data_IF_135424481492
#
_entry.id   IF_135424481492
#
_cell.length_a   1.000
_cell.length_b   1.000
_cell.length_c   1.000
_cell.angle_alpha   90.00
_cell.angle_beta   90.00
_cell.angle_gamma   90.00
#
_symmetry.space_group_name_H-M   'P 1'
#
loop_
_entity.id
_entity.type
_entity.pdbx_description
1 polymer ?
#
# COMPACT_ATOMS: atom_id res chain seq x y z
N UNK A 1 56.77 -36.94 -34.27
CA UNK A 1 57.42 -36.55 -34.98
C UNK A 1 56.09 -35.40 -35.82
N UNK A 2 56.21 -34.04 -34.91
CA UNK A 2 55.87 -33.00 -35.65
C UNK A 2 53.94 -33.17 -35.96
N UNK A 3 53.73 -31.19 -35.42
CA UNK A 3 53.32 -30.72 -34.90
C UNK A 3 52.44 -29.75 -34.99
N UNK A 4 51.32 -28.71 -34.57
CA UNK A 4 50.79 -27.42 -34.96
C UNK A 4 48.53 -28.19 -34.95
N UNK A 5 48.64 -27.25 -34.03
CA UNK A 5 46.98 -26.04 -34.21
C UNK A 5 46.27 -26.13 -34.91
N UNK A 6 45.06 -26.11 -34.96
CA UNK A 6 44.28 -25.39 -33.86
C UNK A 6 42.70 -25.63 -33.92
N UNK A 7 41.95 -25.11 -32.82
CA UNK A 7 41.65 -24.73 -31.70
C UNK A 7 40.20 -24.73 -31.34
N UNK A 8 39.84 -24.90 -30.29
CA UNK A 8 38.43 -24.11 -29.22
C UNK A 8 39.20 -24.34 -28.00
N UNK A 9 39.59 -23.05 -27.35
CA UNK A 9 39.91 -22.55 -25.93
C UNK A 9 38.05 -22.43 -25.51
N UNK A 10 37.53 -23.45 -24.70
CA UNK A 10 36.76 -22.64 -24.01
C UNK A 10 36.99 -21.88 -22.61
N UNK A 11 36.15 -20.58 -22.47
CA UNK A 11 36.85 -19.70 -21.77
C UNK A 11 35.42 -19.91 -20.38
N UNK A 12 35.83 -20.68 -19.70
CA UNK A 12 35.41 -20.92 -18.59
C UNK A 12 36.25 -21.26 -17.11
N UNK A 13 36.21 -20.11 -16.12
CA UNK A 13 36.69 -20.23 -14.98
C UNK A 13 37.96 -19.37 -14.93
N UNK A 14 38.45 -18.09 -15.01
CA UNK A 14 39.10 -17.86 -13.77
C UNK A 14 38.85 -16.90 -13.04
N UNK A 15 38.46 -17.35 -11.73
CA UNK A 15 37.84 -15.82 -10.56
C UNK A 15 39.22 -16.07 -9.57
N UNK A 16 40.63 -15.61 -10.33
CA UNK A 16 41.40 -15.26 -9.04
C UNK A 16 40.97 -14.22 -8.35
N UNK A 17 40.94 -14.62 -6.94
CA UNK A 17 40.58 -13.62 -5.82
C UNK A 17 42.10 -12.80 -5.74
N UNK A 18 41.98 -12.21 -6.50
CA UNK A 18 43.45 -10.87 -6.14
C UNK A 18 43.60 -10.57 -4.60
N UNK A 19 44.51 -10.81 -4.13
CA UNK A 19 44.67 -10.24 -2.19
C UNK A 19 45.33 -8.65 -2.32
N UNK A 20 44.22 -8.22 -1.99
CA UNK A 20 44.59 -6.39 -1.96
C UNK A 20 43.79 -5.68 -2.34
N UNK A 21 42.45 -5.77 -3.29
CA UNK A 21 41.13 -4.81 -2.96
C UNK A 21 40.43 -5.16 -1.89
N UNK A 22 40.67 -3.92 -0.98
CA UNK A 22 39.46 -3.92 0.04
C UNK A 22 38.38 -4.04 -0.39
N UNK A 23 37.75 -4.40 0.28
CA UNK A 23 36.31 -4.74 0.07
C UNK A 23 35.41 -3.11 -0.95
N UNK A 24 34.98 -3.16 -1.91
CA UNK A 24 34.65 -2.07 -2.84
C UNK A 24 33.42 -1.47 -1.26
N UNK A 25 33.37 -0.61 -0.99
CA UNK A 25 32.98 -0.10 0.10
C UNK A 25 31.43 0.27 -0.71
N UNK A 26 30.97 -0.81 0.72
CA UNK A 26 28.98 -0.93 0.27
C UNK A 26 28.76 0.17 0.08
N UNK A 27 27.85 0.64 -1.30
CA UNK A 27 27.12 2.34 -1.33
C UNK A 27 26.18 2.55 -0.64
N UNK A 28 26.33 3.39 0.31
CA UNK A 28 25.26 3.85 1.57
C UNK A 28 23.68 3.28 1.00
N UNK A 29 23.62 3.77 -0.18
CA UNK A 29 21.86 3.83 -0.43
C UNK A 29 21.53 2.36 -0.41
N UNK A 30 22.64 1.61 -0.96
CA UNK A 30 22.08 0.20 -1.01
C UNK A 30 22.48 -0.24 0.21
N UNK A 31 22.95 -0.38 0.78
CA UNK A 31 22.74 -0.71 2.17
C UNK A 31 21.47 -0.33 3.21
N UNK A 32 21.05 1.20 2.82
CA UNK A 32 19.54 1.29 3.07
C UNK A 32 18.84 0.54 2.73
N UNK A 33 18.40 0.69 1.77
CA UNK A 33 17.34 -0.37 0.62
C UNK A 33 17.87 -1.52 1.03
N UNK A 34 18.11 -1.92 1.25
CA UNK A 34 18.66 -4.03 1.58
C UNK A 34 18.27 -3.76 3.43
N UNK A 35 18.56 -3.09 4.15
CA UNK A 35 18.06 -2.90 5.33
C UNK A 35 16.45 -3.00 5.69
N UNK A 36 16.28 -1.69 4.88
CA UNK A 36 14.86 -1.64 4.55
C UNK A 36 13.85 -2.92 4.21
N UNK A 37 14.46 -3.70 3.02
CA UNK A 37 14.14 -4.90 2.47
C UNK A 37 13.78 -5.95 4.07
N UNK A 38 14.96 -6.39 4.64
CA UNK A 38 14.86 -7.09 5.86
C UNK A 38 13.88 -6.69 6.90
N UNK A 39 13.35 -5.79 6.75
CA UNK A 39 12.21 -4.83 7.94
C UNK A 39 12.74 -3.76 8.83
N UNK A 40 14.19 -3.80 9.08
CA UNK A 40 15.33 -2.91 9.69
C UNK A 40 15.18 -1.42 9.37
N UNK A 41 13.96 -1.04 9.70
CA UNK A 41 13.17 0.49 8.93
C UNK A 41 14.09 1.21 9.71
N UNK A 42 14.39 1.04 11.05
CA UNK A 42 15.23 2.32 11.81
C UNK A 42 16.43 2.47 11.53
N UNK A 43 17.33 1.17 10.90
CA UNK A 43 18.70 1.06 10.70
C UNK A 43 18.99 1.95 9.62
N UNK A 44 18.16 1.62 8.45
CA UNK A 44 18.10 1.99 7.16
C UNK A 44 18.46 3.53 6.81
N UNK A 45 17.76 3.80 7.96
CA UNK A 45 17.25 5.74 8.01
C UNK A 45 19.44 5.97 7.38
N UNK A 46 19.67 5.87 8.33
CA UNK A 46 21.44 6.48 8.56
C UNK A 46 22.26 6.19 7.02
N UNK A 47 22.17 4.79 6.58
CA UNK A 47 22.74 5.01 5.34
C UNK A 47 22.07 5.26 4.07
N UNK A 48 21.04 5.67 4.43
CA UNK A 48 19.96 6.90 3.20
C UNK A 48 20.37 7.86 3.22
N UNK A 49 20.85 8.43 4.80
CA UNK A 49 20.50 10.00 4.91
C UNK A 49 22.57 9.95 4.47
N UNK A 50 22.84 9.57 5.19
CA UNK A 50 24.81 9.56 4.11
C UNK A 50 24.47 9.64 3.12
N UNK A 51 23.45 8.80 1.92
CA UNK A 51 23.47 8.91 0.59
C UNK A 51 22.64 10.40 0.04
N UNK A 52 21.94 10.36 1.44
CA UNK A 52 21.20 12.11 0.75
C UNK A 52 22.59 12.74 0.86
N UNK A 53 23.40 13.20 1.80
CA UNK A 53 24.17 14.28 2.31
C UNK A 53 25.65 14.37 0.36
N UNK A 54 25.50 12.83 -0.33
CA UNK A 54 26.71 13.10 -1.07
C UNK A 54 25.36 13.54 -2.52
N UNK A 55 24.54 13.32 -2.07
CA UNK A 55 23.22 13.57 -3.71
C UNK A 55 22.47 14.24 -2.91
N UNK A 56 21.86 15.58 -2.74
CA UNK A 56 21.02 16.14 -1.71
C UNK A 56 19.57 16.09 -2.63
N UNK A 57 19.49 15.95 -3.72
CA UNK A 57 18.76 15.91 -5.20
C UNK A 57 18.01 14.64 -5.39
N UNK A 58 18.62 13.87 -5.08
CA UNK A 58 18.51 11.71 -5.17
C UNK A 58 16.93 11.61 -4.87
N UNK A 59 16.15 12.31 -5.70
CA UNK A 59 14.91 11.69 -5.67
C UNK A 59 14.44 10.46 -5.03
N UNK A 60 15.00 9.37 -5.52
CA UNK A 60 15.11 7.73 -4.85
C UNK A 60 15.64 8.21 -3.40
N UNK A 61 16.80 8.32 -3.36
CA UNK A 61 17.20 8.85 -2.08
C UNK A 61 16.27 9.06 -1.05
N UNK A 62 14.91 10.39 -1.33
CA UNK A 62 13.87 10.94 -0.49
C UNK A 62 13.10 9.62 -0.34
N UNK A 63 12.52 9.36 -1.46
CA UNK A 63 11.85 8.19 -1.80
C UNK A 63 11.93 7.27 -0.43
N UNK A 64 12.71 6.86 -0.61
CA UNK A 64 13.49 5.02 0.04
C UNK A 64 13.92 5.95 1.88
N UNK A 65 14.18 7.35 1.95
CA UNK A 65 14.29 7.87 3.41
C UNK A 65 12.86 7.95 3.80
N UNK A 66 11.65 8.48 3.05
CA UNK A 66 10.20 8.71 3.61
C UNK A 66 9.65 7.20 3.86
N UNK A 67 10.15 6.45 2.70
CA UNK A 67 9.42 4.86 3.37
C UNK A 67 10.13 4.21 4.93
N UNK A 68 11.62 5.05 4.80
CA UNK A 68 12.00 4.01 6.15
C UNK A 68 11.47 4.67 7.43
N UNK A 69 11.42 6.10 7.00
CA UNK A 69 10.49 6.71 8.02
C UNK A 69 9.19 6.58 8.80
N UNK A 70 8.21 6.23 7.65
CA UNK A 70 7.29 6.07 8.15
C UNK A 70 7.17 4.40 8.85
N UNK A 71 8.01 3.82 8.04
CA UNK A 71 8.17 2.41 8.54
C UNK A 71 8.55 2.41 10.04
N UNK A 72 9.59 3.16 10.32
CA UNK A 72 9.95 3.14 11.61
C UNK A 72 9.34 4.05 12.51
N UNK A 73 7.77 4.47 12.39
CA UNK A 73 6.86 4.86 12.85
C UNK A 73 7.68 6.70 13.19
N UNK A 74 8.73 7.56 12.42
CA UNK A 74 8.88 8.45 12.16
C UNK A 74 7.70 9.25 11.06
N UNK A 75 6.96 9.69 11.15
CA UNK A 75 5.91 10.96 10.44
C UNK A 75 6.48 11.98 10.37
N UNK A 76 6.83 12.62 11.05
CA UNK A 76 7.15 14.33 10.77
C UNK A 76 8.70 14.17 10.05
N UNK A 77 9.75 12.89 10.38
CA UNK A 77 10.77 13.42 9.22
C UNK A 77 10.26 12.90 7.69
N UNK A 78 9.03 11.70 7.92
CA UNK A 78 8.63 11.02 6.76
C UNK A 78 7.81 12.18 5.89
N UNK A 79 7.20 12.91 6.85
CA UNK A 79 6.43 14.30 5.84
C UNK A 79 7.88 15.24 5.64
N UNK A 80 9.04 15.63 6.03
CA UNK A 80 10.04 16.35 5.43
C UNK A 80 10.51 15.82 4.11
N UNK A 81 10.32 14.35 4.03
CA UNK A 81 11.03 13.57 2.84
C UNK A 81 10.04 14.07 1.65
N UNK A 82 8.83 13.57 2.15
CA UNK A 82 7.64 13.72 0.73
C UNK A 82 7.73 15.08 0.71
N UNK A 83 7.67 15.97 1.32
CA UNK A 83 7.66 17.26 0.86
C UNK A 83 8.54 17.73 -0.41
N UNK A 84 10.12 17.18 0.19
CA UNK A 84 11.48 17.48 -0.41
C UNK A 84 11.03 16.68 -1.90
N UNK A 85 10.94 15.94 -2.09
CA UNK A 85 10.49 14.76 -2.69
C UNK A 85 9.55 15.07 -3.41
N UNK A 86 8.05 16.10 -3.71
CA UNK A 86 7.14 16.43 -4.24
C UNK A 86 7.86 17.69 -5.10
N UNK A 87 8.71 18.33 -4.28
CA UNK A 87 9.33 19.44 -4.71
C UNK A 87 10.16 19.16 -5.89
N UNK A 88 10.62 18.10 -5.93
CA UNK A 88 11.79 17.44 -6.88
C UNK A 88 11.23 17.02 -8.18
N UNK A 89 9.60 16.44 -7.66
CA UNK A 89 8.62 15.33 -8.63
C UNK A 89 7.29 15.67 -8.60
N UNK A 90 7.06 17.05 -9.15
CA UNK A 90 5.73 17.66 -9.13
C UNK A 90 5.04 17.24 -9.80
N UNK A 91 5.05 16.11 -10.82
CA UNK A 91 4.10 15.36 -11.92
C UNK A 91 3.98 14.14 -11.05
N UNK A 92 4.79 13.83 -10.32
CA UNK A 92 4.46 12.20 -9.63
C UNK A 92 3.17 11.72 -8.71
N UNK A 93 2.14 11.38 -8.84
CA UNK A 93 1.20 11.37 -7.75
C UNK A 93 1.23 10.56 -6.82
N UNK A 94 2.19 9.55 -7.13
CA UNK A 94 2.45 8.69 -6.29
C UNK A 94 3.09 9.28 -4.92
N UNK A 95 3.24 10.05 -5.19
CA UNK A 95 3.56 10.74 -3.20
C UNK A 95 2.47 11.60 -2.36
N UNK A 96 1.20 11.64 -3.74
CA UNK A 96 -0.04 12.19 -2.67
C UNK A 96 -0.22 10.97 -1.78
N UNK A 97 -0.97 9.74 -1.89
CA UNK A 97 -0.72 8.74 -1.13
C UNK A 97 0.02 8.61 -0.29
N UNK A 98 1.18 8.81 -0.08
CA UNK A 98 2.30 8.76 1.08
C UNK A 98 2.00 10.15 1.98
N UNK A 99 2.02 10.97 1.49
CA UNK A 99 1.18 12.31 2.45
C UNK A 99 0.01 12.08 3.06
N UNK A 100 -0.96 11.85 2.56
CA UNK A 100 -2.29 11.09 2.68
C UNK A 100 -2.43 10.27 4.22
N UNK A 101 -1.10 9.22 3.86
CA UNK A 101 -0.90 8.57 5.54
C UNK A 101 -0.16 9.44 5.97
N UNK A 102 0.94 9.69 5.83
CA UNK A 102 1.68 10.80 6.67
C UNK A 102 0.55 11.43 7.47
N UNK A 103 -0.09 12.57 7.09
CA UNK A 103 -0.88 13.49 7.91
C UNK A 103 -1.85 12.60 8.36
N UNK A 104 -2.42 11.54 8.57
CA UNK A 104 -3.59 10.74 9.08
C UNK A 104 -2.71 9.89 10.25
N UNK A 105 -1.37 9.78 10.35
CA UNK A 105 -0.66 9.63 11.40
C UNK A 105 -0.07 10.46 12.10
N UNK A 106 -0.13 12.08 11.40
CA UNK A 106 -0.25 13.15 12.19
C UNK A 106 -1.23 13.30 12.94
N UNK A 107 -2.40 13.05 12.75
CA UNK A 107 -3.59 13.63 13.29
C UNK A 107 -4.07 14.92 12.32
N UNK A 108 -3.24 15.33 11.16
CA UNK A 108 -3.58 16.43 10.61
C UNK A 108 -4.57 16.49 9.36
N UNK A 109 -5.41 16.04 9.68
CA UNK A 109 -6.81 15.54 9.17
C UNK A 109 -7.20 16.96 8.15
N UNK A 110 -6.93 18.33 8.47
CA UNK A 110 -7.45 18.74 7.15
C UNK A 110 -6.71 18.84 6.11
N UNK A 111 -5.13 19.14 6.63
CA UNK A 111 -4.38 18.72 5.33
C UNK A 111 -3.94 17.37 4.44
N UNK A 112 -5.06 16.26 5.26
CA UNK A 112 -5.15 14.97 4.51
C UNK A 112 -6.08 14.85 3.84
N UNK A 113 -7.32 15.53 4.17
CA UNK A 113 -8.27 16.09 3.32
C UNK A 113 -8.25 16.90 1.86
N UNK A 114 -7.64 17.78 1.93
CA UNK A 114 -7.13 18.98 0.92
C UNK A 114 -6.11 18.11 -0.01
N UNK A 115 -5.02 16.87 0.46
CA UNK A 115 -4.13 16.48 -0.31
C UNK A 115 -5.17 15.08 -0.87
N UNK A 116 -5.91 14.40 0.06
CA UNK A 116 -7.49 13.30 -0.75
C UNK A 116 -7.75 14.11 -2.15
N UNK A 117 -8.54 15.34 -1.76
CA UNK A 117 -9.38 16.31 -3.00
C UNK A 117 -8.21 16.71 -4.01
N UNK A 118 -6.70 17.05 -3.71
CA UNK A 118 -6.03 17.19 -4.63
C UNK A 118 -5.75 15.68 -5.57
N UNK A 119 -5.48 14.66 -4.83
CA UNK A 119 -5.01 13.29 -5.79
C UNK A 119 -6.19 13.11 -6.77
N UNK A 120 -7.34 13.13 -6.31
CA UNK A 120 -8.60 13.31 -6.91
C UNK A 120 -9.08 13.68 -8.42
N UNK A 121 -8.89 14.95 -7.92
CA UNK A 121 -8.37 16.21 -8.62
C UNK A 121 -7.80 16.09 -9.91
N UNK A 122 -6.43 15.57 -9.40
CA UNK A 122 -5.00 15.63 -10.72
C UNK A 122 -5.79 13.87 -11.69
N UNK A 123 -6.20 13.08 -10.76
CA UNK A 123 -6.78 11.96 -11.75
C UNK A 123 -8.11 12.33 -12.61
N UNK A 124 -8.84 13.49 -12.49
CA UNK A 124 -9.59 13.34 -13.64
C UNK A 124 -9.36 14.20 -14.68
N UNK A 125 -8.41 14.77 -14.38
CA UNK A 125 -7.30 15.32 -15.50
C UNK A 125 -6.34 14.86 -15.74
N UNK A 126 -5.36 14.10 -15.33
CA UNK A 126 -4.82 13.11 -15.87
C UNK A 126 -4.46 12.35 -17.09
N UNK A 127 -3.76 12.37 -18.14
CA UNK A 127 -3.62 11.33 -19.76
C UNK A 127 -2.47 10.42 -18.71
N UNK A 128 -1.85 9.69 -17.75
CA UNK A 128 -1.12 9.12 -17.16
C UNK A 128 -1.49 8.09 -16.95
N UNK A 129 -1.15 7.37 -18.15
CA UNK A 129 -1.45 5.53 -18.08
C UNK A 129 -1.90 5.14 -17.04
N UNK A 130 -0.49 4.80 -16.36
CA UNK A 130 -0.36 4.27 -14.90
C UNK A 130 -0.84 4.81 -13.79
N UNK A 131 -1.93 5.98 -13.84
CA UNK A 131 -2.22 6.68 -13.13
C UNK A 131 -3.84 6.25 -13.18
N UNK A 132 -4.20 6.02 -14.84
CA UNK A 132 -5.77 5.83 -14.98
C UNK A 132 -5.88 4.06 -14.49
N UNK A 133 -4.50 3.27 -15.10
CA UNK A 133 -4.86 1.88 -14.97
C UNK A 133 -4.78 1.76 -13.15
N UNK A 134 -4.58 2.36 -12.12
CA UNK A 134 -4.32 2.52 -10.76
C UNK A 134 -5.83 2.57 -10.64
N UNK A 135 -6.06 1.08 -10.41
CA UNK A 135 -7.74 1.03 -9.70
C UNK A 135 -7.84 1.84 -7.66
N UNK A 136 -6.80 1.67 -7.22
CA UNK A 136 -6.84 1.99 -5.90
C UNK A 136 -5.68 2.90 -5.18
N UNK A 137 -5.50 3.28 -4.60
CA UNK A 137 -4.63 3.62 -3.63
C UNK A 137 -4.01 3.01 -2.39
N UNK A 138 -3.70 3.19 -1.64
CA UNK A 138 -2.89 2.43 -0.21
C UNK A 138 -3.40 3.63 0.53
N UNK A 139 -4.91 3.98 1.18
CA UNK A 139 -5.42 4.91 1.46
C UNK A 139 -4.52 5.15 3.54
N UNK A 140 -4.63 4.09 3.79
CA UNK A 140 -3.48 4.06 5.41
C UNK A 140 -2.88 2.93 5.64
N UNK A 141 -1.79 2.60 6.48
CA UNK A 141 -1.45 1.65 6.74
C UNK A 141 -1.00 1.63 8.32
N UNK A 142 -1.81 0.62 9.08
CA UNK A 142 -1.50 0.88 10.83
C UNK A 142 -1.35 -1.06 11.32
N UNK A 143 -1.23 -0.85 12.43
CA UNK A 143 -1.26 -2.51 12.99
C UNK A 143 -1.92 -2.53 13.58
N UNK A 144 -2.43 -3.79 13.59
CA UNK A 144 -3.54 -4.15 14.38
C UNK A 144 -3.62 -5.84 15.16
N UNK A 145 -3.64 -6.06 16.52
CA UNK A 145 -3.22 -7.82 16.37
C UNK A 145 -2.02 -8.53 16.77
N UNK A 146 -0.91 -7.27 16.40
CA UNK A 146 0.58 -7.73 16.03
C UNK A 146 0.64 -7.85 14.11
N UNK A 147 -0.17 -7.48 13.44
CA UNK A 147 -0.73 -7.60 11.82
C UNK A 147 -0.57 -6.57 11.58
N UNK A 148 0.36 -6.70 10.39
CA UNK A 148 0.27 -5.03 9.36
C UNK A 148 -0.98 -5.31 8.30
N UNK A 149 -1.97 -3.68 8.38
CA UNK A 149 -3.10 -4.01 7.76
C UNK A 149 -2.71 -2.77 6.57
N UNK A 150 -3.26 -3.17 5.49
CA UNK A 150 -3.08 -2.07 4.63
C UNK A 150 -4.34 -1.24 4.40
N UNK A 151 -4.90 -0.52 4.18
CA UNK A 151 -6.14 -0.07 3.61
C UNK A 151 -5.96 0.95 2.33
N UNK A 152 -7.15 -0.34 1.21
CA UNK A 152 -6.41 0.49 0.16
C UNK A 152 -8.27 1.33 0.06
N UNK A 153 -8.43 2.59 -0.90
CA UNK A 153 -9.43 3.21 -1.73
C UNK A 153 -9.67 2.85 -2.85
N UNK A 154 -10.32 2.53 -3.78
CA UNK A 154 -10.52 2.77 -5.08
C UNK A 154 -11.27 4.20 -5.62
N UNK A 155 -10.31 4.41 -6.56
CA UNK A 155 -10.80 5.42 -7.36
C UNK A 155 -12.56 5.90 -7.60
N UNK A 156 -12.31 4.72 -8.64
CA UNK A 156 -13.89 4.43 -8.88
C UNK A 156 -14.53 3.52 -8.71
N UNK A 157 -15.04 2.78 -7.50
CA UNK A 157 -15.75 1.69 -7.20
C UNK A 157 -16.69 1.58 -8.47
N UNK A 158 -17.00 0.60 -9.24
CA UNK A 158 -17.68 0.04 -10.21
C UNK A 158 -17.81 -1.43 -10.89
N UNK A 159 -18.93 -1.69 -11.62
CA UNK A 159 -18.87 -3.22 -11.78
C UNK A 159 -19.74 -3.77 -10.76
N UNK A 160 -20.19 -5.38 -11.50
CA UNK A 160 -21.03 -6.27 -10.67
C UNK A 160 -20.31 -6.10 -8.71
N UNK A 161 -19.39 -6.33 -8.86
CA UNK A 161 -18.22 -6.63 -7.50
C UNK A 161 -17.88 -5.48 -6.99
N UNK A 162 -18.44 -4.38 -7.27
CA UNK A 162 -18.26 -3.01 -6.45
C UNK A 162 -17.48 -3.25 -5.68
N UNK A 163 -16.55 -2.41 -4.90
CA UNK A 163 -15.84 -2.34 -3.28
C UNK A 163 -15.40 -0.79 -3.45
N UNK A 164 -15.71 -0.01 -2.77
CA UNK A 164 -14.94 1.17 -2.03
C UNK A 164 -13.66 1.13 -0.95
N UNK A 165 -13.62 0.15 -0.14
CA UNK A 165 -12.39 0.14 0.32
C UNK A 165 -11.99 -1.36 0.85
N UNK A 166 -10.84 -1.75 1.11
CA UNK A 166 -10.27 -3.06 0.61
C UNK A 166 -9.10 -2.53 2.04
N UNK A 167 -9.47 -3.53 2.97
CA UNK A 167 -8.60 -3.50 4.49
C UNK A 167 -7.61 -5.36 4.46
N UNK A 168 -6.33 -5.54 3.81
CA UNK A 168 -5.66 -6.11 3.58
C UNK A 168 -4.92 -6.73 4.75
N UNK A 169 -5.25 -7.96 5.58
CA UNK A 169 -4.29 -8.35 6.99
C UNK A 169 -2.85 -9.18 6.13
N UNK A 170 -2.09 -8.78 6.45
CA UNK A 170 -1.02 -9.77 6.47
C UNK A 170 -0.44 -10.33 7.62
N UNK A 171 -0.07 -11.62 7.21
CA UNK A 171 0.61 -12.50 7.59
C UNK A 171 2.15 -12.51 8.34
N UNK A 172 2.40 -13.31 8.95
CA UNK A 172 3.84 -13.29 9.38
C UNK A 172 4.82 -13.05 8.80
N UNK A 173 4.92 -13.22 7.34
CA UNK A 173 5.75 -13.51 6.52
C UNK A 173 5.72 -11.84 5.75
N UNK A 174 4.43 -11.36 5.96
CA UNK A 174 4.48 -9.96 5.33
C UNK A 174 3.45 -10.33 3.95
N UNK A 175 3.09 -11.17 3.99
CA UNK A 175 1.77 -11.46 2.53
C UNK A 175 0.51 -11.29 3.05
N UNK A 176 -0.37 -11.41 2.42
CA UNK A 176 -1.92 -11.03 2.45
C UNK A 176 -2.36 -12.64 2.76
N UNK A 177 -3.13 -12.73 4.21
CA UNK A 177 -3.49 -13.52 4.58
C UNK A 177 -5.56 -13.74 4.46
N UNK A 178 -5.77 -12.63 4.39
CA UNK A 178 -7.17 -12.49 4.59
C UNK A 178 -7.13 -10.98 4.05
N UNK A 179 -8.82 -10.61 3.30
CA UNK A 179 -8.99 -9.03 3.16
C UNK A 179 -10.77 -8.85 4.13
N UNK A 180 -11.14 -7.55 4.60
CA UNK A 180 -12.06 -7.20 4.63
C UNK A 180 -12.57 -6.35 3.45
N UNK A 181 -13.66 -6.24 3.59
CA UNK A 181 -14.03 -5.26 1.55
C UNK A 181 -15.05 -4.56 2.86
N UNK A 182 -15.54 -3.14 2.44
CA UNK A 182 -17.08 -2.72 2.42
C UNK A 182 -17.03 -2.83 0.73
N UNK A 183 -18.08 -3.64 0.25
CA UNK A 183 -18.62 -3.80 -1.02
C UNK A 183 -20.21 -3.36 -0.94
N UNK A 184 -20.56 -3.28 -2.24
CA UNK A 184 -21.81 -2.99 -2.93
C UNK A 184 -22.70 -3.43 -3.85
N UNK A 185 -23.07 -4.53 -3.63
CA UNK A 185 -23.28 -5.38 -5.06
C UNK A 185 -24.75 -5.15 -5.44
N UNK A 186 -25.07 -5.07 -6.80
CA UNK A 186 -26.69 -4.98 -7.33
C UNK A 186 -27.19 -5.97 -7.12
N UNK A 187 -27.19 -7.63 -6.50
CA UNK A 187 -27.54 -8.52 -6.34
C UNK A 187 -28.23 -7.93 -4.71
N UNK A 188 -27.39 -7.54 -4.13
CA UNK A 188 -27.51 -7.21 -2.49
C UNK A 188 -29.04 -6.03 -3.05
N UNK A 189 -28.69 -5.07 -3.19
CA UNK A 189 -30.10 -3.88 -3.36
C UNK A 189 -31.26 -4.42 -4.26
N UNK A 190 -31.15 -5.14 -5.03
CA UNK A 190 -32.57 -5.80 -5.82
C UNK A 190 -33.34 -6.50 -4.71
N UNK A 191 -32.64 -7.47 -3.57
CA UNK A 191 -33.26 -8.38 -2.76
C UNK A 191 -33.51 -7.63 -1.59
N UNK A 192 -32.46 -6.46 -1.05
CA UNK A 192 -33.36 -5.56 -0.03
C UNK A 192 -34.56 -4.76 -0.22
N UNK A 193 -34.43 -4.06 -1.82
CA UNK A 193 -35.57 -3.58 -2.29
C UNK A 193 -37.01 -4.41 -2.28
N UNK A 194 -36.99 -5.81 -2.12
CA UNK A 194 -37.62 -6.74 -2.37
C UNK A 194 -38.50 -6.54 -1.01
N UNK A 195 -37.56 -7.02 -0.18
CA UNK A 195 -37.76 -6.89 1.06
C UNK A 195 -38.25 -5.90 2.01
N UNK A 196 -38.26 -4.57 1.40
CA UNK A 196 -38.44 -3.65 1.80
C UNK A 196 -37.68 -3.18 2.72
N UNK A 197 -36.09 -3.07 3.04
CA UNK A 197 -35.23 -3.35 3.94
C UNK A 197 -34.58 -1.65 3.47
N UNK A 198 -34.77 -1.32 2.55
CA UNK A 198 -34.12 -0.08 1.61
C UNK A 198 -35.14 0.58 0.99
N UNK A 199 -34.92 2.24 0.64
CA UNK A 199 -35.60 2.62 -0.49
C UNK A 199 -34.95 2.67 -1.71
N UNK A 200 -35.59 3.00 -2.65
CA UNK A 200 -35.15 3.07 -3.98
C UNK A 200 -33.90 3.84 -4.06
N UNK A 201 -34.01 5.16 -3.76
CA UNK A 201 -32.44 5.38 -3.62
C UNK A 201 -31.45 5.58 -2.80
N UNK A 202 -31.85 4.33 -2.15
CA UNK A 202 -30.71 4.01 -0.97
C UNK A 202 -29.65 2.77 -2.03
N UNK A 203 -28.68 2.52 -1.29
CA UNK A 203 -28.18 1.51 -1.59
C UNK A 203 -27.74 0.35 -0.14
N UNK A 204 -27.32 -0.83 -0.36
CA UNK A 204 -26.91 -1.16 0.45
C UNK A 204 -25.17 -1.51 0.14
N UNK A 205 -24.78 -0.98 1.14
CA UNK A 205 -22.79 -1.54 2.13
C UNK A 205 -22.85 -2.74 2.85
N UNK A 206 -22.11 -3.58 2.71
CA UNK A 206 -21.59 -4.64 2.91
C UNK A 206 -20.49 -4.88 3.66
N UNK A 207 -20.33 -5.25 4.54
CA UNK A 207 -18.41 -5.22 5.60
C UNK A 207 -18.11 -6.91 5.37
N UNK A 208 -17.55 -7.57 4.46
CA UNK A 208 -17.31 -8.89 4.23
C UNK A 208 -15.39 -9.00 4.04
N UNK A 209 -15.36 -10.48 4.67
CA UNK A 209 -14.13 -11.14 5.16
C UNK A 209 -14.17 -12.31 3.91
N UNK A 210 -13.04 -12.04 3.35
CA UNK A 210 -12.43 -13.12 2.54
C UNK A 210 -10.79 -13.83 2.86
N UNK A 211 -11.54 -15.14 3.36
CA UNK A 211 -9.51 -15.80 3.76
C UNK A 211 -9.51 -17.01 2.75
N UNK A 212 -8.52 -17.63 3.20
CA UNK A 212 -8.13 -18.89 2.45
C UNK A 212 -9.21 -19.67 2.48
N UNK A 213 -9.16 -21.21 1.13
CA UNK A 213 -9.86 -21.91 0.57
C UNK A 213 -11.15 -21.64 0.67
N UNK A 214 -11.27 -20.44 -0.23
CA UNK A 214 -12.98 -19.89 -0.52
C UNK A 214 -13.95 -19.08 0.44
N UNK A 215 -13.56 -18.87 1.58
CA UNK A 215 -14.26 -18.85 2.89
C UNK A 215 -14.52 -17.50 3.12
N UNK A 216 -15.92 -17.20 2.38
CA UNK A 216 -16.53 -15.75 2.97
C UNK A 216 -17.29 -15.86 4.55
N UNK A 217 -17.26 -14.22 4.82
CA UNK A 217 -18.18 -13.70 6.01
C UNK A 217 -18.55 -12.89 5.64
N UNK A 218 -19.71 -12.24 6.06
CA UNK A 218 -20.25 -11.20 6.16
C UNK A 218 -20.92 -10.86 7.78
N UNK A 219 -20.08 -9.52 8.09
CA UNK A 219 -19.81 -9.21 9.25
C UNK A 219 -21.18 -8.17 9.38
N UNK A 220 -21.30 -7.21 8.55
CA UNK A 220 -23.11 -6.51 8.67
C UNK A 220 -23.15 -5.62 7.55
N UNK A 221 -24.39 -4.59 7.55
CA UNK A 221 -24.63 -3.77 6.33
C UNK A 221 -24.74 -2.84 6.72
N UNK A 222 -24.95 -1.87 5.76
CA UNK A 222 -25.13 -0.42 5.92
C UNK A 222 -25.91 0.37 5.04
N UNK A 223 -26.95 0.87 5.28
CA UNK A 223 -28.29 0.91 4.07
C UNK A 223 -27.78 3.12 4.21
N UNK A 224 -27.22 3.13 2.94
CA UNK A 224 -27.37 4.54 2.24
C UNK A 224 -27.69 5.31 1.63
N UNK A 225 -28.04 6.57 1.13
CA UNK A 225 -28.64 6.75 -0.41
C UNK A 225 -26.90 7.24 -0.60
N UNK A 226 -25.97 7.74 -0.14
CA UNK A 226 -24.88 7.99 -0.61
C UNK A 226 -23.35 7.20 -0.06
N UNK A 227 -22.54 6.81 -0.67
CA UNK A 227 -20.97 5.80 -0.22
C UNK A 227 -20.50 6.74 0.99
N UNK A 228 -20.48 5.87 2.22
CA UNK A 228 -19.86 6.08 3.71
C UNK A 228 -18.49 6.68 2.87
N UNK A 229 -17.68 6.99 3.97
CA UNK A 229 -16.60 7.44 3.95
C UNK A 229 -15.13 7.10 4.77
N UNK A 230 -13.91 6.40 4.47
CA UNK A 230 -13.35 5.79 4.97
C UNK A 230 -13.67 6.22 6.55
N UNK A 231 -13.42 7.16 7.31
CA UNK A 231 -13.74 7.91 8.56
C UNK A 231 -15.13 7.22 9.41
N UNK A 232 -15.77 6.73 8.54
CA UNK A 232 -17.27 6.66 9.28
C UNK A 232 -16.94 5.08 8.94
N UNK A 233 -16.41 4.23 8.48
CA UNK A 233 -16.64 2.95 8.11
C UNK A 233 -15.08 2.15 8.65
N UNK A 234 -14.03 2.97 9.31
CA UNK A 234 -12.91 2.70 9.66
C UNK A 234 -13.36 1.89 11.52
N UNK A 235 -14.12 2.80 11.79
CA UNK A 235 -13.91 2.50 13.66
C UNK A 235 -14.81 0.76 13.47
N UNK A 236 -15.49 0.43 12.49
CA UNK A 236 -16.47 -0.72 12.84
C UNK A 236 -15.69 -1.98 11.56
N UNK A 237 -14.38 -1.75 11.32
CA UNK A 237 -13.63 -2.27 10.56
C UNK A 237 -12.39 -2.72 11.71
N UNK A 238 -11.92 -1.99 12.41
CA UNK A 238 -11.38 -2.06 13.92
C UNK A 238 -12.21 -3.32 14.85
N UNK A 239 -13.34 -3.06 14.53
CA UNK A 239 -14.09 -3.72 15.83
C UNK A 239 -14.30 -5.09 15.34
N UNK A 240 -14.61 -5.34 13.49
CA UNK A 240 -14.16 -6.33 12.78
C UNK A 240 -13.04 -7.24 13.53
N UNK A 241 -11.86 -6.41 13.23
CA UNK A 241 -10.54 -6.70 13.03
C UNK A 241 -9.97 -7.58 14.65
N UNK A 242 -10.52 -6.63 15.56
CA UNK A 242 -10.56 -7.21 16.79
C UNK A 242 -11.18 -8.47 17.18
N UNK A 243 -12.05 -8.99 16.63
CA UNK A 243 -13.08 -9.72 16.68
C UNK A 243 -14.21 -9.76 17.76
N UNK A 244 -14.66 -8.30 17.75
CA UNK A 244 -15.46 -7.37 18.56
C UNK A 244 -16.95 -7.85 17.41
N UNK A 245 -16.89 -7.65 16.56
CA UNK A 245 -17.74 -8.27 15.76
C UNK A 245 -17.94 -9.40 14.80
N UNK A 246 -18.96 -10.22 15.39
CA UNK A 246 -18.85 -11.45 15.21
C UNK A 246 -19.53 -11.52 13.13
N UNK A 247 -19.34 -12.09 12.73
CA UNK A 247 -20.18 -12.79 11.37
C UNK A 247 -21.38 -13.20 11.60
N UNK A 248 -22.04 -12.39 10.92
CA UNK A 248 -23.41 -12.92 10.63
C UNK A 248 -23.92 -13.72 9.92
N UNK A 249 -23.19 -13.97 8.60
CA UNK A 249 -23.14 -15.36 8.03
C UNK A 249 -21.63 -15.68 7.47
N UNK A 250 -21.60 -16.81 7.10
CA UNK A 250 -20.27 -17.38 6.66
C UNK A 250 -20.44 -18.72 5.32
N UNK A 251 -19.88 -18.32 3.94
CA UNK A 251 -19.94 -19.22 3.58
C UNK A 251 -18.63 -19.99 3.04
N UNK A 252 -18.24 -21.47 1.87
CA UNK A 252 -17.38 -21.81 1.80
C UNK A 252 -17.66 -21.84 0.28
N UNK A 253 -16.70 -21.24 -0.91
CA UNK A 253 -17.40 -21.59 -2.26
C UNK A 253 -16.15 -22.63 -2.47
N UNK A 254 -16.59 -24.06 -3.18
CA UNK A 254 -15.63 -24.74 -3.44
C UNK A 254 -14.73 -24.49 -5.02
#
# INVERSE_FOLDING_TARGET
>A
MNALLAGVSALFLYAASAPGMAPQEEYPFDRGVRLYEQGKHAESIAPLEHALNRYPEGSNILWNLGLASAAAGQPEKALTYWQRYRTLRSEDWRVLPKLIQTYQALGRIELRDETLAELLRLRAQTLDPEFLDARWFCREQFKMNGRRVLAYQFFEPSGEWMQLYRFSVADAGGKEAFFISLGSYEMTHQLSRELGDIQTDERVYHFDGYYPDGVHKTFGFLNAKTAPSYDAIRPTVLEILKGEIQPMSSSQFK
#
